data_IF_053775394972
#
_entry.id   IF_053775394972
#
_cell.length_a   1.000
_cell.length_b   1.000
_cell.length_c   1.000
_cell.angle_alpha   90.00
_cell.angle_beta   90.00
_cell.angle_gamma   90.00
#
_symmetry.space_group_name_H-M   'P 1'
#
loop_
_entity.id
_entity.type
_entity.pdbx_description
1 polymer ?
#
# COMPACT_ATOMS: atom_id res chain seq x y z
N UNK A 1 -6.81 -11.47 0.80
CA UNK A 1 -5.80 -10.65 0.57
C UNK A 1 -5.44 -10.01 2.32
N UNK A 2 -4.26 -10.57 2.86
CA UNK A 2 -3.31 -10.18 4.02
C UNK A 2 -2.78 -9.40 3.46
N UNK A 3 -2.59 -8.25 3.36
CA UNK A 3 -1.53 -7.38 3.11
C UNK A 3 -0.31 -7.41 4.72
N UNK A 4 -0.61 -7.35 5.66
CA UNK A 4 -1.02 -6.98 7.20
C UNK A 4 0.61 -7.83 7.30
N UNK A 5 0.93 -8.63 6.61
CA UNK A 5 2.24 -9.09 7.19
C UNK A 5 3.34 -9.10 6.28
N UNK A 6 3.29 -8.64 4.59
CA UNK A 6 4.54 -8.78 3.74
C UNK A 6 5.48 -7.65 4.14
N UNK A 7 6.88 -8.12 3.94
CA UNK A 7 7.43 -6.80 4.97
C UNK A 7 8.11 -5.79 4.23
N UNK A 8 7.75 -6.06 2.48
CA UNK A 8 8.14 -5.49 1.31
C UNK A 8 6.64 -4.27 1.00
N UNK A 9 5.74 -4.36 1.56
CA UNK A 9 4.41 -3.92 1.61
C UNK A 9 4.71 -2.52 2.69
N UNK A 10 4.86 -1.25 1.65
CA UNK A 10 4.97 0.10 2.75
C UNK A 10 3.99 1.01 1.85
N UNK A 11 3.66 1.89 3.06
CA UNK A 11 3.51 3.30 2.41
C UNK A 11 1.58 2.94 2.32
N UNK A 12 0.84 3.79 2.20
CA UNK A 12 -0.73 3.62 2.14
C UNK A 12 -1.46 3.13 1.15
N UNK A 13 -2.71 2.22 1.63
CA UNK A 13 -3.30 1.78 0.03
C UNK A 13 -4.68 1.92 0.44
N UNK A 14 -5.43 1.94 -0.67
CA UNK A 14 -6.56 1.66 -0.49
C UNK A 14 -7.77 3.01 -0.12
N UNK A 15 -6.95 4.10 -0.59
CA UNK A 15 -7.10 4.97 -0.83
C UNK A 15 -8.97 5.42 -0.51
N UNK A 16 -9.65 6.28 0.31
CA UNK A 16 -10.90 6.50 0.23
C UNK A 16 -10.98 8.10 0.17
N UNK A 17 -11.94 9.03 -0.48
CA UNK A 17 -12.14 10.22 -0.07
C UNK A 17 -13.23 10.52 0.25
N UNK A 18 -13.20 11.50 1.59
CA UNK A 18 -14.56 11.67 1.88
C UNK A 18 -15.04 13.43 2.07
N UNK A 19 -16.30 13.74 1.78
CA UNK A 19 -16.89 15.11 2.05
C UNK A 19 -17.07 14.98 3.14
N UNK A 20 -16.14 16.25 4.29
CA UNK A 20 -16.87 16.59 5.33
C UNK A 20 -16.94 17.91 5.40
N UNK A 21 -17.88 18.06 6.22
CA UNK A 21 -18.27 20.16 6.77
C UNK A 21 -17.35 19.69 7.91
N UNK A 22 -16.73 20.69 8.19
CA UNK A 22 -16.08 21.54 9.59
C UNK A 22 -17.07 21.97 10.29
N UNK A 23 -18.07 21.90 11.70
CA UNK A 23 -19.09 22.56 12.03
C UNK A 23 -18.19 23.17 13.04
N UNK A 24 -18.36 24.32 13.36
CA UNK A 24 -18.25 24.97 14.57
C UNK A 24 -19.51 25.51 15.48
N UNK A 25 -19.79 25.33 16.34
CA UNK A 25 -21.03 25.39 17.29
C UNK A 25 -20.89 26.39 18.64
N UNK A 26 -19.72 26.17 19.33
CA UNK A 26 -19.13 26.83 20.59
C UNK A 26 -17.45 27.04 20.58
N UNK A 27 -16.83 28.01 20.71
CA UNK A 27 -15.66 28.70 20.55
C UNK A 27 -14.77 27.79 21.58
N UNK A 28 -15.71 27.01 22.81
CA UNK A 28 -14.72 26.29 23.61
C UNK A 28 -14.48 24.87 23.28
N UNK A 29 -15.13 24.77 22.44
CA UNK A 29 -15.61 23.16 22.07
C UNK A 29 -14.26 22.91 20.51
N UNK A 30 -13.22 21.15 20.57
CA UNK A 30 -13.27 21.24 19.18
C UNK A 30 -14.12 21.84 18.02
N UNK A 31 -13.96 21.65 16.76
CA UNK A 31 -14.17 21.39 15.35
C UNK A 31 -14.92 20.08 15.40
N UNK A 32 -16.01 19.85 14.90
CA UNK A 32 -16.24 18.51 14.63
C UNK A 32 -16.86 18.63 13.06
N UNK A 33 -15.76 17.58 12.57
CA UNK A 33 -15.94 16.80 11.36
C UNK A 33 -17.23 16.00 10.86
N UNK A 34 -18.06 16.05 10.11
CA UNK A 34 -19.11 15.05 9.54
C UNK A 34 -19.40 15.16 8.64
N UNK A 35 -19.84 14.03 7.40
CA UNK A 35 -20.30 13.93 6.52
C UNK A 35 -21.86 14.79 6.30
N UNK A 36 -21.95 15.30 5.38
CA UNK A 36 -23.27 15.55 4.55
C UNK A 36 -24.19 14.27 5.01
N UNK A 37 -25.94 14.60 5.13
CA UNK A 37 -26.92 13.68 5.12
C UNK A 37 -27.00 13.70 3.34
N UNK A 38 -26.99 11.89 3.21
CA UNK A 38 -27.45 11.39 1.52
C UNK A 38 -28.40 12.39 0.76
N UNK A 39 -29.44 12.82 1.69
CA UNK A 39 -30.62 14.02 0.87
C UNK A 39 -29.60 15.19 0.13
N UNK A 40 -28.36 15.95 0.71
CA UNK A 40 -28.08 16.99 0.66
C UNK A 40 -26.70 16.90 -0.35
N UNK A 41 -26.30 15.28 -0.41
CA UNK A 41 -24.92 14.75 -1.19
C UNK A 41 -24.77 16.15 -2.45
N UNK A 42 -25.85 16.16 -3.43
CA UNK A 42 -26.05 17.25 -4.48
C UNK A 42 -25.89 18.64 -4.04
N UNK A 43 -25.23 19.18 -3.25
CA UNK A 43 -25.13 20.34 -2.88
C UNK A 43 -23.82 20.77 -2.92
N UNK A 44 -23.27 21.38 -3.81
CA UNK A 44 -22.10 22.08 -3.91
C UNK A 44 -21.63 22.95 -2.68
N UNK A 45 -20.00 22.73 -2.49
CA UNK A 45 -19.16 23.05 -1.49
C UNK A 45 -19.78 24.62 -0.93
N UNK A 46 -19.79 25.36 -2.17
CA UNK A 46 -19.97 26.85 -1.84
C UNK A 46 -21.25 27.25 -0.92
N UNK A 47 -22.38 26.13 -1.38
CA UNK A 47 -23.55 25.85 -1.02
C UNK A 47 -23.91 25.36 0.66
N UNK A 48 -22.40 24.77 1.05
CA UNK A 48 -22.88 24.52 2.26
C UNK A 48 -21.60 25.04 3.35
N UNK A 49 -20.02 25.57 2.74
CA UNK A 49 -19.80 26.39 3.25
C UNK A 49 -19.94 27.96 3.77
N UNK A 50 -20.02 28.22 5.11
CA UNK A 50 -20.43 29.17 5.92
C UNK A 50 -21.80 29.04 6.12
N UNK A 51 -22.50 27.86 5.85
CA UNK A 51 -24.21 27.57 6.21
C UNK A 51 -24.07 27.57 7.39
N UNK A 52 -26.05 27.96 7.86
CA UNK A 52 -26.10 27.50 9.23
C UNK A 52 -26.60 25.80 9.56
N UNK A 53 -26.54 25.08 10.08
CA UNK A 53 -26.92 23.66 10.03
C UNK A 53 -27.10 23.14 11.37
N UNK A 54 -27.96 22.14 11.54
CA UNK A 54 -27.81 20.91 12.53
C UNK A 54 -27.25 19.79 12.01
N UNK A 55 -27.10 18.84 13.13
CA UNK A 55 -26.10 17.85 13.53
C UNK A 55 -26.24 16.79 14.52
N UNK A 56 -26.10 14.98 14.22
CA UNK A 56 -25.80 14.64 15.68
C UNK A 56 -24.57 13.72 15.29
N UNK A 57 -24.23 12.75 15.77
CA UNK A 57 -22.87 12.17 15.71
C UNK A 57 -22.52 11.78 14.15
N UNK A 58 -23.65 11.59 13.42
CA UNK A 58 -23.49 10.69 12.33
C UNK A 58 -23.24 11.90 11.31
N UNK A 59 -23.85 12.84 11.11
CA UNK A 59 -24.47 13.72 9.61
C UNK A 59 -24.54 15.13 10.16
N UNK A 60 -24.98 15.56 9.33
CA UNK A 60 -24.64 17.42 9.41
C UNK A 60 -25.86 17.96 8.08
N UNK A 61 -27.01 18.52 8.37
CA UNK A 61 -27.93 18.91 7.57
C UNK A 61 -27.54 20.94 7.89
N UNK A 62 -27.58 20.99 6.26
CA UNK A 62 -27.83 22.38 5.43
C UNK A 62 -29.27 22.85 6.10
N UNK A 63 -29.34 23.94 6.66
CA UNK A 63 -30.95 24.35 7.20
C UNK A 63 -31.37 25.79 6.41
N UNK A 64 -29.92 26.67 6.09
CA UNK A 64 -29.90 27.57 5.01
C UNK A 64 -30.23 27.21 3.48
N UNK A 65 -31.30 28.03 3.11
CA UNK A 65 -32.34 27.90 1.84
C UNK A 65 -32.78 26.35 1.82
N UNK A 66 -32.46 25.44 2.34
CA UNK A 66 -33.17 23.90 2.24
C UNK A 66 -34.08 23.85 3.17
N UNK A 67 -35.10 22.87 2.42
CA UNK A 67 -35.73 22.24 3.60
C UNK A 67 -35.41 21.30 3.77
N UNK A 68 -35.34 20.70 4.99
CA UNK A 68 -35.39 19.71 5.99
C UNK A 68 -36.42 18.77 6.49
N UNK A 69 -36.83 17.56 6.15
CA UNK A 69 -37.82 17.13 6.80
C UNK A 69 -38.14 16.74 8.49
N UNK A 70 -39.02 16.86 8.99
CA UNK A 70 -39.35 17.48 10.22
C UNK A 70 -38.59 15.78 11.18
N UNK A 71 -38.55 14.40 10.44
CA UNK A 71 -38.18 13.47 10.50
C UNK A 71 -36.59 13.62 10.92
N UNK A 72 -35.87 14.16 9.88
CA UNK A 72 -34.45 14.47 10.06
C UNK A 72 -34.14 15.57 10.59
N UNK A 73 -34.63 16.49 11.21
CA UNK A 73 -34.84 17.44 12.25
C UNK A 73 -34.24 17.01 13.72
N UNK A 74 -35.38 16.41 14.20
CA UNK A 74 -35.80 15.14 15.18
C UNK A 74 -34.43 14.59 15.74
N UNK A 75 -33.60 14.50 14.74
CA UNK A 75 -32.32 13.11 14.77
C UNK A 75 -31.23 14.40 15.18
N UNK A 76 -31.00 15.71 14.92
CA UNK A 76 -30.11 16.65 15.17
C UNK A 76 -30.55 17.10 16.34
N UNK A 77 -29.65 16.73 17.23
CA UNK A 77 -29.37 17.65 18.85
C UNK A 77 -28.55 19.08 18.60
N UNK A 78 -27.56 18.72 17.66
CA UNK A 78 -26.38 19.81 17.42
C UNK A 78 -26.88 20.74 16.63
N UNK A 79 -26.86 22.31 16.83
CA UNK A 79 -26.75 23.08 15.65
C UNK A 79 -25.46 24.10 16.05
N UNK A 80 -25.40 24.44 14.53
CA UNK A 80 -23.85 25.66 14.61
C UNK A 80 -23.93 26.17 13.27
N UNK A 81 -22.90 26.42 12.82
CA UNK A 81 -22.38 26.81 11.39
C UNK A 81 -21.47 26.40 10.68
N UNK A 82 -21.10 25.86 9.33
CA UNK A 82 -20.33 25.15 8.56
C UNK A 82 -18.97 26.30 8.12
N UNK A 83 -17.63 25.67 8.90
CA UNK A 83 -16.65 26.79 8.61
C UNK A 83 -15.83 26.58 7.74
N UNK A 84 -15.59 24.97 6.78
CA UNK A 84 -15.06 24.54 6.08
C UNK A 84 -15.95 23.51 5.05
N UNK A 85 -15.37 22.97 3.75
CA UNK A 85 -15.27 21.62 3.57
C UNK A 85 -14.40 20.85 3.27
N UNK A 86 -14.16 20.46 3.17
CA UNK A 86 -12.67 19.67 3.04
C UNK A 86 -13.27 17.85 2.89
N UNK A 87 -12.57 17.86 1.46
CA UNK A 87 -12.52 16.31 0.55
C UNK A 87 -11.11 15.40 0.97
N UNK A 88 -11.61 14.84 2.42
CA UNK A 88 -10.24 14.41 3.59
C UNK A 88 -10.14 12.77 2.76
N UNK A 89 -8.86 13.27 2.37
CA UNK A 89 -8.14 11.47 2.04
C UNK A 89 -8.16 10.57 3.27
N UNK A 90 -8.74 9.31 2.94
CA UNK A 90 -7.72 8.27 4.01
C UNK A 90 -7.28 7.24 3.24
N UNK A 91 -6.15 6.40 3.82
CA UNK A 91 -5.19 5.88 3.63
C UNK A 91 -5.50 4.62 4.68
N UNK A 92 -5.51 3.06 3.88
CA UNK A 92 -4.92 1.84 4.99
C UNK A 92 -3.36 2.08 5.04
N UNK A 93 -3.19 1.34 5.91
CA UNK A 93 -1.37 0.95 6.54
C UNK A 93 -1.73 -0.76 6.96
N UNK A 94 -0.69 -1.38 7.08
CA UNK A 94 -0.47 -2.37 7.73
C UNK A 94 -1.17 -2.95 8.90
N UNK A 95 -0.29 -1.10 9.66
CA UNK A 95 -0.79 -1.53 11.21
C UNK A 95 -1.68 -1.09 11.91
N UNK A 96 -2.19 0.10 11.14
CA UNK A 96 -3.51 0.77 11.94
C UNK A 96 -4.76 0.50 11.02
N UNK A 97 -4.99 0.46 9.89
CA UNK A 97 -5.82 -0.22 9.20
C UNK A 97 -6.23 1.25 8.64
N UNK A 98 -7.37 1.66 8.40
CA UNK A 98 -7.91 3.25 7.82
C UNK A 98 -7.63 4.11 8.48
N UNK A 99 -6.24 5.07 8.02
CA UNK A 99 -6.32 6.30 8.69
C UNK A 99 -6.73 7.48 7.89
N UNK A 100 -6.62 8.73 8.56
CA UNK A 100 -6.41 10.04 7.93
C UNK A 100 -5.32 10.40 7.59
N UNK A 101 -5.15 10.63 6.34
CA UNK A 101 -4.04 10.93 5.29
C UNK A 101 -3.43 12.62 5.28
N UNK A 102 -4.76 12.85 4.74
CA UNK A 102 -4.86 14.36 4.91
C UNK A 102 -5.93 14.97 4.24
N UNK A 103 -6.37 16.70 4.85
CA UNK A 103 -7.54 17.18 3.97
C UNK A 103 -7.58 18.09 2.32
N UNK A 104 -8.11 18.15 1.22
CA UNK A 104 -8.13 18.94 0.53
C UNK A 104 -9.40 20.14 0.27
N UNK A 105 -9.53 21.16 -0.07
CA UNK A 105 -10.60 22.05 -0.57
C UNK A 105 -11.27 21.86 -1.49
N UNK A 106 -11.06 20.73 -2.51
CA UNK A 106 -11.89 20.30 -3.33
C UNK A 106 -11.71 18.82 -3.55
N UNK A 107 -12.47 18.46 -4.45
CA UNK A 107 -12.78 16.80 -4.93
C UNK A 107 -11.68 16.94 -5.70
N UNK A 108 -11.39 17.61 -6.91
CA UNK A 108 -10.19 17.29 -7.79
C UNK A 108 -8.74 17.38 -7.72
N UNK A 109 -8.15 18.14 -6.33
CA UNK A 109 -7.25 18.43 -5.64
C UNK A 109 -6.89 16.99 -4.86
N UNK A 110 -7.74 16.50 -4.28
CA UNK A 110 -8.10 15.61 -3.29
C UNK A 110 -7.63 14.04 -4.07
N UNK A 111 -8.10 14.29 -5.15
CA UNK A 111 -8.00 12.86 -6.49
C UNK A 111 -6.49 13.11 -7.39
N UNK A 112 -5.96 14.49 -7.37
CA UNK A 112 -5.00 14.54 -7.59
C UNK A 112 -3.57 13.76 -6.90
N UNK A 113 -4.08 14.10 -5.00
CA UNK A 113 -3.14 13.70 -4.56
C UNK A 113 -3.65 12.07 -4.24
N UNK A 114 -4.38 11.41 -4.52
CA UNK A 114 -4.61 10.07 -4.48
C UNK A 114 -3.97 9.74 -5.20
N UNK A 115 -3.56 10.03 -6.34
CA UNK A 115 -3.32 9.17 -7.76
C UNK A 115 -1.90 10.05 -7.69
N UNK A 116 -1.10 10.67 -7.23
CA UNK A 116 0.38 10.64 -6.78
C UNK A 116 0.46 9.98 -5.74
N UNK A 117 -0.39 9.56 -4.72
CA UNK A 117 0.01 8.45 -3.99
C UNK A 117 0.50 7.42 -4.39
N UNK A 118 -0.98 6.95 -4.68
CA UNK A 118 -1.21 5.69 -5.17
C UNK A 118 0.31 4.97 -6.24
N UNK A 119 0.86 6.49 -6.93
CA UNK A 119 2.11 6.00 -8.26
C UNK A 119 1.36 5.74 -9.49
N UNK A 120 0.29 5.82 -9.86
CA UNK A 120 -0.37 5.25 -10.61
C UNK A 120 0.18 6.12 -11.90
N UNK A 121 0.48 6.94 -11.64
CA UNK A 121 1.09 8.18 -13.13
C UNK A 121 2.39 8.13 -13.35
N UNK A 122 3.44 7.11 -12.91
CA UNK A 122 4.95 7.23 -13.15
C UNK A 122 5.88 6.24 -12.36
N UNK A 123 6.86 5.75 -12.73
CA UNK A 123 7.95 5.58 -13.03
C UNK A 123 8.66 5.51 -11.14
N UNK A 124 8.14 5.05 -10.46
CA UNK A 124 8.38 4.99 -8.77
C UNK A 124 9.20 3.55 -8.94
N UNK A 125 10.50 3.17 -9.10
CA UNK A 125 10.65 1.75 -8.94
C UNK A 125 10.79 2.00 -7.44
N UNK A 126 9.57 0.82 -7.32
CA UNK A 126 9.82 0.04 -5.97
C UNK A 126 11.21 -1.14 -5.65
N UNK A 127 12.59 0.08 -5.51
CA UNK A 127 13.70 -1.09 -5.56
C UNK A 127 13.85 -1.17 -3.97
N UNK A 128 14.44 -2.17 -3.81
CA UNK A 128 14.38 -2.56 -2.28
C UNK A 128 15.93 -3.69 -2.46
N UNK A 129 16.81 -3.27 -1.12
CA UNK A 129 17.65 -4.00 -1.24
C UNK A 129 18.14 -4.35 0.74
N UNK A 130 18.69 -5.59 0.20
CA UNK A 130 17.94 -6.26 1.76
C UNK A 130 19.48 -7.15 1.64
N UNK A 131 19.34 -7.77 3.15
CA UNK A 131 20.86 -8.42 3.49
C UNK A 131 20.71 -9.96 2.87
N UNK A 132 21.47 -10.78 2.43
CA UNK A 132 21.87 -11.84 1.63
C UNK A 132 21.42 -12.77 2.67
N UNK A 133 21.02 -12.69 4.30
CA UNK A 133 20.81 -12.94 5.19
C UNK A 133 19.17 -13.85 4.88
N UNK A 134 18.74 -13.22 4.03
CA UNK A 134 17.07 -13.80 3.82
C UNK A 134 17.52 -14.56 3.24
N UNK A 135 18.03 -15.51 2.32
CA UNK A 135 18.31 -16.67 1.11
C UNK A 135 19.53 -17.28 1.76
N UNK A 136 18.95 -18.54 1.87
CA UNK A 136 20.51 -19.80 2.21
C UNK A 136 21.67 -19.36 0.81
N UNK A 137 22.55 -19.98 1.78
CA UNK A 137 23.68 -19.81 0.29
C UNK A 137 23.75 -20.91 -0.96
N UNK A 138 22.59 -21.39 -1.23
CA UNK A 138 22.48 -22.34 -1.86
C UNK A 138 21.23 -22.01 -2.61
N UNK A 139 20.62 -20.91 -2.37
CA UNK A 139 19.84 -19.57 -3.30
C UNK A 139 20.76 -18.96 -4.01
N UNK A 140 21.57 -17.88 -3.17
CA UNK A 140 22.68 -17.20 -3.62
C UNK A 140 23.20 -17.63 -4.46
N UNK A 141 23.41 -18.95 -4.63
CA UNK A 141 24.52 -19.70 -5.83
C UNK A 141 23.67 -19.63 -7.23
N UNK A 142 22.31 -20.48 -6.65
CA UNK A 142 21.14 -20.40 -8.04
C UNK A 142 20.52 -18.86 -8.77
N UNK A 143 20.96 -18.50 -8.06
CA UNK A 143 20.42 -16.69 -8.28
C UNK A 143 21.58 -16.19 -9.49
N UNK A 144 23.06 -16.55 -8.68
CA UNK A 144 24.41 -16.32 -9.51
C UNK A 144 24.34 -16.85 -10.55
N UNK A 145 24.35 -18.44 -11.07
CA UNK A 145 24.37 -19.49 -11.75
C UNK A 145 23.19 -18.33 -13.02
N UNK A 146 21.96 -17.96 -12.57
CA UNK A 146 21.10 -17.98 -13.22
C UNK A 146 21.20 -16.22 -14.07
N UNK A 147 22.23 -15.54 -13.34
CA UNK A 147 22.72 -14.01 -13.75
C UNK A 147 23.39 -14.50 -14.60
N UNK A 148 24.20 -15.60 -14.89
CA UNK A 148 25.15 -15.96 -16.05
C UNK A 148 24.40 -16.83 -17.45
N UNK A 149 23.58 -16.95 -17.56
CA UNK A 149 22.96 -17.59 -18.19
C UNK A 149 21.64 -16.80 -18.42
N UNK A 150 20.85 -17.63 -20.14
CA UNK A 150 20.12 -17.11 -20.56
C UNK A 150 18.49 -17.43 -19.35
N UNK A 151 18.00 -16.50 -18.60
CA UNK A 151 17.00 -17.10 -17.42
C UNK A 151 16.07 -17.68 -18.71
N UNK A 152 15.63 -19.74 -17.87
CA UNK A 152 14.40 -19.97 -18.92
C UNK A 152 13.02 -18.58 -18.85
N UNK A 153 12.18 -19.06 -19.55
CA UNK A 153 10.77 -18.75 -19.93
C UNK A 153 9.98 -18.66 -18.96
N UNK A 154 9.23 -17.95 -18.40
CA UNK A 154 8.28 -18.27 -17.06
C UNK A 154 8.42 -18.08 -15.82
N UNK A 155 9.72 -17.83 -15.20
CA UNK A 155 9.85 -16.98 -14.47
C UNK A 155 9.55 -15.86 -13.76
N UNK A 156 9.25 -14.77 -14.97
CA UNK A 156 8.63 -13.53 -14.47
C UNK A 156 9.57 -12.80 -13.68
N UNK A 157 10.99 -13.01 -13.71
CA UNK A 157 11.68 -12.45 -13.38
C UNK A 157 13.37 -12.13 -14.18
N UNK A 158 14.55 -11.73 -14.03
CA UNK A 158 15.90 -11.64 -14.51
C UNK A 158 16.83 -11.20 -12.99
N UNK A 159 17.85 -12.49 -13.56
CA UNK A 159 19.01 -12.31 -11.98
C UNK A 159 19.76 -11.18 -12.82
N UNK A 160 20.65 -10.81 -12.09
CA UNK A 160 21.92 -9.71 -12.74
C UNK A 160 23.19 -9.64 -11.94
N UNK A 161 24.27 -9.73 -12.20
CA UNK A 161 25.67 -9.12 -11.63
C UNK A 161 25.73 -8.00 -11.53
N UNK A 162 25.96 -6.96 -10.13
CA UNK A 162 26.54 -5.62 -10.21
C UNK A 162 27.95 -5.62 -10.15
N UNK A 163 28.58 -5.25 -11.11
CA UNK A 163 29.79 -4.70 -11.55
C UNK A 163 31.00 -4.69 -10.12
N UNK A 164 31.17 -5.11 -9.69
CA UNK A 164 32.34 -5.14 -8.44
C UNK A 164 31.52 -5.20 -7.09
N UNK A 165 30.75 -5.54 -7.26
CA UNK A 165 29.68 -5.96 -5.56
C UNK A 165 29.57 -7.52 -5.64
N UNK A 166 29.65 -8.16 -4.78
CA UNK A 166 29.09 -9.40 -4.70
C UNK A 166 27.77 -9.53 -4.14
N UNK A 167 27.09 -8.76 -4.37
CA UNK A 167 25.74 -8.47 -4.38
C UNK A 167 25.22 -9.10 -5.67
N UNK A 168 23.61 -9.83 -5.30
CA UNK A 168 23.27 -10.01 -6.71
C UNK A 168 21.36 -9.40 -7.05
N UNK A 169 21.23 -8.71 -8.03
CA UNK A 169 20.23 -8.36 -8.27
C UNK A 169 18.77 -9.08 -9.22
N UNK A 170 17.89 -8.97 -8.47
CA UNK A 170 16.52 -9.38 -9.86
C UNK A 170 15.27 -8.53 -9.82
N UNK A 171 15.32 -8.52 -11.36
CA UNK A 171 14.44 -7.41 -11.58
C UNK A 171 12.91 -8.35 -11.82
N UNK A 172 11.88 -8.30 -11.19
CA UNK A 172 10.68 -8.55 -11.26
C UNK A 172 10.03 -8.32 -12.36
N UNK A 173 9.01 -9.17 -13.23
CA UNK A 173 8.54 -9.00 -14.14
C UNK A 173 6.95 -9.02 -14.04
N UNK A 174 6.05 -7.96 -14.45
CA UNK A 174 4.56 -8.70 -14.55
C UNK A 174 3.91 -8.39 -13.08
N UNK A 175 4.46 -7.54 -12.47
CA UNK A 175 4.02 -7.23 -10.87
C UNK A 175 2.88 -5.98 -11.04
N UNK A 176 2.09 -6.22 -9.69
CA UNK A 176 2.20 -7.08 -8.69
C UNK A 176 1.75 -8.45 -8.87
N UNK A 177 2.22 -9.59 -8.13
CA UNK A 177 2.85 -10.76 -8.25
C UNK A 177 0.65 -11.27 -7.23
N UNK A 178 -0.27 -10.84 -7.96
CA UNK A 178 -1.82 -11.23 -7.06
C UNK A 178 -1.90 -12.07 -8.01
N UNK A 179 -3.26 -12.71 -7.98
CA UNK A 179 -4.05 -13.88 -8.91
C UNK A 179 -4.80 -12.81 -9.68
N UNK A 180 -5.22 -11.62 -9.07
CA UNK A 180 -6.20 -10.79 -10.52
C UNK A 180 -4.80 -10.22 -10.92
N UNK A 181 -3.64 -10.01 -10.94
CA UNK A 181 -2.96 -9.24 -12.00
C UNK A 181 -2.19 -10.24 -13.14
N UNK A 182 -1.98 -11.48 -12.37
CA UNK A 182 -1.10 -12.38 -13.08
C UNK A 182 -2.14 -13.20 -14.06
N UNK A 183 -3.55 -13.29 -13.58
CA UNK A 183 -4.22 -13.95 -14.61
C UNK A 183 -4.83 -12.90 -15.67
N UNK A 184 -4.85 -11.45 -15.58
CA UNK A 184 -4.77 -10.22 -16.50
C UNK A 184 -4.02 -10.78 -17.69
N UNK A 185 -2.70 -10.91 -17.59
CA UNK A 185 -1.30 -10.47 -17.60
C UNK A 185 -0.40 -11.99 -18.66
N UNK A 186 -0.77 -12.97 -17.59
CA UNK A 186 0.22 -14.31 -18.03
C UNK A 186 -1.17 -15.51 -17.97
N UNK A 187 -2.14 -15.22 -17.67
CA UNK A 187 -3.17 -16.26 -17.70
C UNK A 187 -2.97 -17.49 -16.36
N UNK A 188 -2.23 -17.04 -15.17
CA UNK A 188 -1.89 -17.94 -14.11
C UNK A 188 -2.12 -16.93 -13.03
N UNK A 189 -2.64 -18.39 -11.81
CA UNK A 189 -2.12 -17.61 -10.52
C UNK A 189 -1.22 -17.51 -10.01
N UNK A 190 -0.71 -16.78 -8.75
CA UNK A 190 0.25 -16.77 -7.95
C UNK A 190 0.87 -18.29 -7.76
N UNK A 191 -0.63 -18.89 -7.28
CA UNK A 191 0.17 -20.31 -6.35
C UNK A 191 0.76 -21.39 -7.50
N UNK A 192 0.07 -20.83 -9.16
CA UNK A 192 0.98 -21.85 -10.35
C UNK A 192 2.22 -20.99 -10.84
N UNK A 193 2.86 -19.76 -10.27
CA UNK A 193 4.03 -19.19 -10.55
C UNK A 193 4.52 -19.53 -10.24
N UNK A 194 4.64 -19.64 -8.11
CA UNK A 194 5.47 -20.26 -7.12
C UNK A 194 5.70 -21.64 -7.74
N UNK A 195 4.80 -22.95 -8.18
CA UNK A 195 5.16 -23.98 -8.22
C UNK A 195 5.99 -24.33 -9.45
N UNK A 196 5.86 -23.23 -10.61
CA UNK A 196 6.71 -23.33 -11.84
C UNK A 196 7.87 -23.01 -11.28
N UNK A 197 8.16 -22.23 -10.76
CA UNK A 197 9.31 -22.07 -9.60
C UNK A 197 10.26 -23.29 -9.71
N UNK A 198 9.63 -23.57 -8.64
CA UNK A 198 9.87 -25.08 -7.73
C UNK A 198 10.40 -26.02 -8.53
N UNK A 199 9.33 -26.16 -9.44
CA UNK A 199 9.02 -27.18 -10.56
C UNK A 199 11.08 -27.21 -11.63
N UNK A 200 11.41 -25.57 -11.73
CA UNK A 200 12.88 -25.92 -12.46
C UNK A 200 13.90 -25.55 -11.30
N UNK A 201 13.66 -26.03 -9.90
CA UNK A 201 14.55 -26.31 -9.10
C UNK A 201 15.18 -24.97 -8.03
N UNK A 202 14.23 -23.91 -8.54
CA UNK A 202 14.49 -22.77 -7.43
C UNK A 202 14.16 -23.45 -5.73
N UNK A 203 15.31 -23.10 -5.27
CA UNK A 203 15.31 -23.15 -3.37
C UNK A 203 14.05 -22.43 -2.62
N UNK A 204 12.94 -23.18 -2.08
CA UNK A 204 11.42 -22.65 -1.35
C UNK A 204 12.01 -21.55 -1.00
N UNK A 205 13.38 -21.25 -0.30
CA UNK A 205 13.34 -19.97 0.38
C UNK A 205 13.48 -18.78 0.00
N UNK A 206 13.90 -19.16 -1.44
CA UNK A 206 14.04 -17.85 -2.60
C UNK A 206 12.63 -18.10 -3.58
N UNK A 207 11.89 -19.06 -3.50
CA UNK A 207 10.97 -18.85 -4.04
C UNK A 207 9.71 -17.97 -3.37
N UNK A 208 10.07 -18.19 -2.15
CA UNK A 208 9.32 -17.29 -0.76
C UNK A 208 8.89 -16.01 -0.79
N UNK A 209 10.45 -15.45 -0.73
CA UNK A 209 11.14 -14.26 -0.63
C UNK A 209 10.32 -13.35 -2.09
N UNK A 210 10.87 -13.50 -2.95
CA UNK A 210 10.67 -13.45 -4.61
C UNK A 210 8.88 -13.29 -4.61
N UNK A 211 8.40 -14.74 -4.10
CA UNK A 211 6.83 -14.07 -4.42
C UNK A 211 6.32 -13.04 -3.10
N UNK A 212 6.67 -12.79 -2.20
CA UNK A 212 6.33 -11.60 -1.33
C UNK A 212 7.09 -10.35 -1.57
N UNK A 213 8.05 -10.38 -2.35
CA UNK A 213 8.58 -9.03 -3.52
C UNK A 213 7.46 -9.13 -4.36
N UNK A 214 7.04 -9.74 -5.11
CA UNK A 214 6.35 -9.77 -6.11
C UNK A 214 5.12 -9.40 -5.86
N UNK A 215 4.25 -9.90 -4.97
CA UNK A 215 3.22 -9.35 -4.45
C UNK A 215 2.89 -8.10 -3.79
N UNK A 216 4.24 -7.32 -3.48
CA UNK A 216 4.04 -6.13 -3.20
C UNK A 216 4.44 -4.91 -4.30
N UNK A 217 4.50 -5.30 -5.24
CA UNK A 217 4.71 -4.31 -6.85
C UNK A 217 6.50 -4.34 -6.85
N UNK A 218 7.01 -5.07 -5.85
CA UNK A 218 8.61 -4.96 -6.03
C UNK A 218 9.06 -5.14 -7.59
N UNK A 219 10.14 -4.28 -8.34
CA UNK A 219 10.60 -4.38 -9.37
C UNK A 219 12.15 -4.54 -9.93
N UNK A 220 12.48 -4.19 -8.51
CA UNK A 220 13.86 -4.75 -8.31
C UNK A 220 14.68 -4.72 -7.21
N UNK A 221 15.17 -6.00 -6.81
CA UNK A 221 15.30 -6.40 -5.77
C UNK A 221 16.69 -7.58 -5.52
N UNK A 222 18.05 -6.42 -4.47
CA UNK A 222 19.18 -6.54 -4.51
C UNK A 222 19.36 -7.21 -3.05
N UNK A 223 20.23 -8.93 -3.26
CA UNK A 223 20.36 -8.84 -2.07
C UNK A 223 21.64 -8.54 -2.23
N UNK A 224 22.20 -7.95 -0.50
CA UNK A 224 23.62 -7.43 -0.55
C UNK A 224 23.97 -7.85 0.83
N UNK A 225 25.21 -8.48 1.11
CA UNK A 225 25.13 -8.61 2.53
C UNK A 225 25.96 -7.69 3.36
N UNK A 226 25.89 -6.27 2.90
CA UNK A 226 25.87 -5.30 3.84
C UNK A 226 25.14 -4.44 3.78
N UNK A 227 23.50 -5.51 3.34
CA UNK A 227 22.36 -4.20 3.57
C UNK A 227 21.83 -4.81 4.93
N UNK A 228 20.96 -3.96 5.39
CA UNK A 228 20.12 -4.17 6.46
C UNK A 228 19.40 -5.58 6.24
N UNK A 229 19.02 -5.94 7.52
CA UNK A 229 18.08 -6.95 7.35
C UNK A 229 16.49 -6.34 7.78
N UNK A 230 15.98 -7.35 6.44
CA UNK A 230 14.34 -6.50 6.48
C UNK A 230 13.26 -7.35 7.96
N UNK A 231 13.09 -6.62 8.51
CA UNK A 231 12.07 -6.91 9.72
C UNK A 231 10.90 -8.05 8.96
N UNK A 232 10.27 -9.09 9.61
CA UNK A 232 9.66 -10.07 9.69
C UNK A 232 9.58 -10.90 8.00
N UNK A 233 11.01 -10.66 7.44
CA UNK A 233 11.76 -11.82 6.73
C UNK A 233 12.15 -13.13 7.64
N UNK A 234 12.46 -13.78 7.21
CA UNK A 234 13.59 -15.46 8.01
C UNK A 234 14.24 -15.14 7.31
N UNK A 235 15.27 -14.93 8.18
CA UNK A 235 16.94 -14.61 8.25
C UNK A 235 17.55 -15.87 8.31
N UNK A 236 18.96 -16.97 7.67
CA UNK A 236 19.12 -17.91 7.70
C UNK A 236 20.82 -17.68 8.22
N UNK A 237 21.00 -18.51 9.60
CA UNK A 237 22.04 -18.28 10.05
C UNK A 237 23.11 -18.79 8.78
N UNK A 238 23.88 -18.28 8.99
CA UNK A 238 25.61 -18.80 8.09
C UNK A 238 26.08 -20.27 9.05
N UNK A 239 25.70 -21.53 8.37
CA UNK A 239 26.76 -22.42 9.05
C UNK A 239 28.27 -22.28 9.59
N UNK A 240 28.50 -21.93 10.75
CA UNK A 240 30.22 -21.40 11.31
C UNK A 240 30.69 -22.89 10.61
N UNK A 241 31.35 -22.73 9.17
CA UNK A 241 32.35 -24.06 8.95
C UNK A 241 33.76 -23.60 10.03
N UNK A 242 33.78 -23.47 11.19
CA UNK A 242 34.71 -24.01 11.99
C UNK A 242 35.15 -25.12 12.03
N UNK A 243 36.48 -25.53 11.55
CA UNK A 243 37.14 -26.64 11.22
C UNK A 243 37.12 -27.51 13.04
N UNK A 244 36.55 -28.48 13.41
CA UNK A 244 36.56 -28.88 14.75
C UNK A 244 37.95 -29.48 14.41
N UNK A 245 38.68 -28.29 15.09
CA UNK A 245 40.07 -29.01 15.41
C UNK A 245 40.20 -30.26 16.81
N UNK A 246 40.22 -31.43 16.03
CA UNK A 246 40.32 -32.59 16.88
C UNK A 246 42.19 -32.15 17.58
N UNK A 247 41.70 -31.75 18.81
CA UNK A 247 42.94 -32.28 19.64
C UNK A 247 42.76 -33.77 20.26
#
# INVERSE_FOLDING_TARGET
MDHSSNPFARGYYGFEIRRLAVISYDERHPQTFLPLHPSQAHLPDEKVAYQACIFNDDFVLITEGQTVPAELDALCGGSGAVQAVYHSIYGRTLDRGFIHVGDSYTLEYAQAVVRNLQFETGFYSRAWEISTAHITEASGRYLCELADIATPSGFLFVAFRIPYSPAIGVKLIATPWTDENLMHVEGITAEQLRREHLSKGMPEDLADVLALAGQADVRVLVFDADANELDGLTVFEEEDDTPSVDT
#
